data_IF_440040731798
#
_entry.id   IF_440040731798
#
_cell.length_a   1.000
_cell.length_b   1.000
_cell.length_c   1.000
_cell.angle_alpha   90.00
_cell.angle_beta   90.00
_cell.angle_gamma   90.00
#
_symmetry.space_group_name_H-M   'P 1'
#
loop_
_entity.id
_entity.type
_entity.pdbx_description
1 polymer ?
#
# COMPACT_ATOMS: atom_id res chain seq x y z
N UNK A 1 22.09 0.59 0.26
CA UNK A 1 21.42 1.14 0.72
C UNK A 1 20.75 0.90 1.17
N UNK A 2 19.79 1.43 2.25
CA UNK A 2 19.01 1.23 3.90
C UNK A 2 17.87 1.90 3.35
N UNK A 3 16.93 1.56 2.92
CA UNK A 3 15.15 2.22 3.57
C UNK A 3 15.04 2.17 4.42
N UNK A 4 14.22 2.87 5.06
CA UNK A 4 13.74 2.51 6.19
C UNK A 4 12.46 1.86 5.87
N UNK A 5 12.22 0.34 6.05
CA UNK A 5 10.73 -0.43 6.15
C UNK A 5 10.19 -0.28 7.87
N UNK A 6 9.51 0.04 7.63
CA UNK A 6 8.95 -0.31 8.91
C UNK A 6 8.24 -1.92 9.35
N UNK A 7 8.05 -1.97 10.47
CA UNK A 7 7.93 -3.59 10.81
C UNK A 7 6.23 -3.93 9.46
N UNK A 8 7.05 -4.13 8.96
CA UNK A 8 6.27 -4.70 7.68
C UNK A 8 4.86 -5.72 7.80
N UNK A 9 5.25 -6.60 8.77
CA UNK A 9 4.30 -7.75 9.27
C UNK A 9 2.92 -7.02 10.04
N UNK A 10 3.59 -5.97 10.91
CA UNK A 10 2.06 -5.40 11.40
C UNK A 10 1.52 -4.66 10.84
N UNK A 11 1.96 -3.85 9.27
CA UNK A 11 1.31 -3.11 8.76
C UNK A 11 0.50 -4.20 7.69
N UNK A 12 1.09 -5.01 6.96
CA UNK A 12 0.07 -5.79 5.99
C UNK A 12 -1.18 -6.46 7.05
N UNK A 13 -0.63 -7.21 8.71
CA UNK A 13 -1.99 -7.23 9.33
C UNK A 13 -2.73 -6.06 9.42
N UNK A 14 -2.48 -4.94 9.61
CA UNK A 14 -3.18 -4.14 9.81
C UNK A 14 -3.99 -3.76 8.54
N UNK A 15 -3.66 -3.64 7.76
CA UNK A 15 -4.13 -3.74 6.28
C UNK A 15 -5.46 -5.43 6.05
N UNK A 16 -4.82 -6.04 6.52
CA UNK A 16 -5.90 -7.27 6.29
C UNK A 16 -7.26 -6.81 7.55
N UNK A 17 -6.81 -6.37 8.59
CA UNK A 17 -7.93 -6.20 9.30
C UNK A 17 -8.80 -4.79 9.10
N UNK A 18 -8.05 -3.64 8.41
CA UNK A 18 -8.38 -2.76 7.86
C UNK A 18 -9.78 -3.36 6.52
N UNK A 19 -9.22 -3.97 6.02
CA UNK A 19 -10.34 -4.33 4.83
C UNK A 19 -11.65 -5.18 5.40
N UNK A 20 -11.27 -6.19 6.41
CA UNK A 20 -12.39 -7.29 7.06
C UNK A 20 -13.52 -5.81 8.16
N UNK A 21 -12.66 -4.29 7.87
CA UNK A 21 -13.39 -3.85 9.34
C UNK A 21 -13.16 -3.96 10.39
N UNK A 22 -12.28 -4.56 10.77
CA UNK A 22 -12.13 -5.28 12.69
C UNK A 22 -11.13 -4.49 13.70
N UNK A 23 -10.83 -3.02 12.48
CA UNK A 23 -9.75 -2.41 13.43
C UNK A 23 -11.39 -1.57 14.45
N UNK A 24 -10.66 -1.30 16.09
CA UNK A 24 -11.68 -0.75 16.56
C UNK A 24 -11.32 1.13 16.13
N UNK A 25 -12.72 1.48 15.87
CA UNK A 25 -13.24 2.83 15.67
C UNK A 25 -12.90 3.56 13.89
N UNK A 26 -12.93 2.47 13.11
CA UNK A 26 -12.03 2.64 11.60
C UNK A 26 -13.77 3.30 11.10
N UNK A 27 -14.73 2.75 11.61
CA UNK A 27 -16.25 3.55 11.23
C UNK A 27 -16.68 2.84 9.60
N UNK A 28 -15.74 2.65 8.74
CA UNK A 28 -15.68 1.42 7.46
C UNK A 28 -14.94 0.57 7.29
N UNK A 29 -15.08 0.03 5.84
CA UNK A 29 -14.42 -0.76 5.54
C UNK A 29 -14.02 -0.66 4.21
N UNK A 30 -14.27 0.56 3.75
CA UNK A 30 -13.95 1.22 2.14
C UNK A 30 -11.87 1.61 2.69
N UNK A 31 -11.56 1.04 1.56
CA UNK A 31 -10.09 1.01 1.18
C UNK A 31 -9.78 2.36 0.51
N UNK A 32 -8.89 3.65 0.51
CA UNK A 32 -8.99 4.87 -0.45
C UNK A 32 -7.28 4.27 -0.62
N UNK A 33 -7.01 4.69 -2.05
CA UNK A 33 -5.44 4.75 -2.40
C UNK A 33 -5.10 6.41 -2.88
N UNK A 34 -4.26 6.99 -2.08
CA UNK A 34 -3.54 8.30 -2.25
C UNK A 34 -3.23 8.03 -4.02
N UNK A 35 -2.65 7.29 -4.69
CA UNK A 35 -2.26 6.84 -6.26
C UNK A 35 -2.90 5.75 -6.43
N UNK A 36 -3.59 6.57 -7.98
CA UNK A 36 -4.47 5.11 -8.34
C UNK A 36 -3.62 3.01 -8.56
N UNK A 37 -4.06 2.36 -8.25
CA UNK A 37 -3.50 1.34 -8.27
C UNK A 37 -3.03 0.75 -9.82
N UNK A 38 -3.81 1.75 -10.62
CA UNK A 38 -3.49 0.92 -12.55
C UNK A 38 -1.74 2.04 -12.82
N UNK A 39 -1.45 2.62 -12.45
CA UNK A 39 -0.13 3.39 -12.32
C UNK A 39 1.17 2.33 -11.83
N UNK A 40 1.20 1.64 -11.09
CA UNK A 40 2.05 0.98 -10.65
C UNK A 40 3.33 0.43 -11.67
N UNK A 41 4.51 0.98 -11.00
CA UNK A 41 5.70 0.98 -12.31
C UNK A 41 6.82 0.12 -11.53
N UNK A 42 7.03 -1.34 -11.88
CA UNK A 42 7.74 -2.33 -10.63
C UNK A 42 9.24 -2.30 -11.56
N UNK A 43 9.48 -1.50 -12.49
CA UNK A 43 10.72 -0.76 -12.43
C UNK A 43 11.36 0.01 -11.40
N UNK A 44 10.11 0.41 -10.62
CA UNK A 44 11.05 1.66 -9.49
C UNK A 44 11.20 1.08 -8.19
N UNK A 45 10.92 -0.81 -7.94
CA UNK A 45 11.24 -1.04 -6.96
C UNK A 45 12.82 -1.17 -6.50
N UNK A 46 12.90 -1.40 -5.23
CA UNK A 46 14.27 -1.82 -4.95
C UNK A 46 14.99 -0.30 -4.62
N UNK A 47 14.06 1.32 -4.69
CA UNK A 47 14.91 2.13 -4.31
C UNK A 47 13.69 3.06 -2.99
N UNK A 48 14.86 3.74 -2.54
CA UNK A 48 13.98 4.54 -1.83
C UNK A 48 13.68 5.80 -2.26
N UNK A 49 12.54 5.64 -2.96
CA UNK A 49 11.80 7.05 -3.28
C UNK A 49 10.60 7.44 -2.72
N UNK A 50 10.65 8.15 -1.81
CA UNK A 50 9.76 8.85 -0.62
C UNK A 50 10.55 9.99 -0.43
N UNK A 51 9.13 10.66 0.74
CA UNK A 51 9.89 11.58 1.50
C UNK A 51 11.09 11.71 1.94
N UNK A 52 11.95 12.85 1.68
CA UNK A 52 13.10 12.66 2.81
C UNK A 52 13.38 14.76 3.22
N UNK A 53 13.72 14.79 4.55
CA UNK A 53 14.48 15.84 4.89
C UNK A 53 15.45 16.75 4.04
N UNK A 54 14.74 17.97 4.06
CA UNK A 54 16.08 18.54 3.32
C UNK A 54 17.28 19.10 3.70
N UNK A 55 17.51 18.46 4.62
CA UNK A 55 19.29 18.61 5.38
C UNK A 55 19.90 17.29 5.11
N UNK A 56 19.02 15.89 4.47
CA UNK A 56 19.74 14.70 4.19
C UNK A 56 20.50 14.62 3.20
N UNK A 57 21.45 13.79 3.01
CA UNK A 57 22.68 14.00 1.74
C UNK A 57 21.74 13.45 0.71
N UNK A 58 21.35 13.68 -0.33
CA UNK A 58 20.81 12.99 -1.97
C UNK A 58 21.37 11.68 -1.79
N UNK A 59 22.78 11.67 -2.06
CA UNK A 59 23.55 10.97 -2.72
C UNK A 59 23.81 9.21 -2.36
N UNK A 60 23.12 9.29 -0.68
CA UNK A 60 23.09 7.67 -0.15
C UNK A 60 21.99 7.68 0.70
N UNK A 61 20.79 6.32 -0.09
CA UNK A 61 20.07 5.78 0.33
C UNK A 61 18.99 6.60 1.80
N UNK A 62 18.71 7.66 1.96
CA UNK A 62 17.89 7.63 2.77
C UNK A 62 16.45 8.39 2.23
N UNK A 63 15.08 7.52 2.51
CA UNK A 63 13.86 7.88 2.43
C UNK A 63 13.14 6.58 2.66
N UNK A 64 12.06 6.68 2.46
CA UNK A 64 10.68 5.32 2.64
C UNK A 64 10.87 5.37 1.41
N UNK A 65 10.73 3.55 1.78
CA UNK A 65 10.55 2.54 0.42
C UNK A 65 9.15 2.87 0.08
N UNK A 66 8.35 3.82 -0.46
CA UNK A 66 7.33 4.29 -0.44
C UNK A 66 6.38 3.58 -2.16
N UNK A 67 7.27 3.53 -3.27
CA UNK A 67 7.01 2.52 -4.16
C UNK A 67 6.70 1.32 -3.81
N UNK A 68 8.14 0.29 -3.46
CA UNK A 68 7.96 -0.51 -2.39
C UNK A 68 6.90 -1.21 -1.96
N UNK A 69 6.47 -0.19 -0.76
CA UNK A 69 5.32 -0.43 0.14
C UNK A 69 3.84 -0.45 -0.73
N UNK A 70 3.61 0.60 -1.66
CA UNK A 70 2.64 1.10 -2.55
C UNK A 70 2.40 -0.49 -3.49
N UNK A 71 3.53 -0.79 -3.81
CA UNK A 71 3.45 -2.39 -4.67
C UNK A 71 2.85 -3.43 -3.92
N UNK A 72 3.45 -3.55 -2.93
CA UNK A 72 2.95 -4.58 -1.73
C UNK A 72 1.84 -4.56 -1.20
N UNK A 73 1.09 -3.58 -0.74
CA UNK A 73 -0.15 -2.73 -0.61
C UNK A 73 -1.03 -3.22 -2.07
N UNK A 74 -0.98 -3.28 -2.64
CA UNK A 74 -1.77 -3.51 -3.96
C UNK A 74 -1.57 -4.88 -4.19
N UNK A 75 -0.54 -5.58 -4.08
CA UNK A 75 -0.11 -7.02 -4.02
C UNK A 75 -1.46 -7.46 -3.42
N UNK A 76 -1.12 -7.17 -1.82
CA UNK A 76 -1.92 -7.52 -0.86
C UNK A 76 -3.21 -8.09 -0.75
N UNK A 77 -3.91 -6.61 -1.43
CA UNK A 77 -5.28 -6.64 -1.53
C UNK A 77 -5.50 -7.60 -3.15
N UNK A 78 -4.75 -7.78 -3.71
CA UNK A 78 -5.13 -7.95 -4.94
C UNK A 78 -5.04 -10.08 -4.97
N UNK A 79 -4.49 -10.26 -3.92
CA UNK A 79 -4.22 -12.03 -3.52
C UNK A 79 -5.20 -12.04 -2.67
N UNK A 80 -6.17 -11.29 -1.69
CA UNK A 80 -6.97 -11.58 -1.04
C UNK A 80 -8.55 -10.96 -1.19
N UNK A 81 -8.42 -10.51 -2.20
CA UNK A 81 -10.12 -10.11 -2.56
C UNK A 81 -10.27 -10.62 -3.59
N UNK A 82 -11.40 -11.31 -4.12
CA UNK A 82 -11.84 -12.00 -5.02
C UNK A 82 -12.09 -11.01 -6.44
N UNK A 83 -12.75 -9.60 -5.74
CA UNK A 83 -12.82 -8.59 -6.97
C UNK A 83 -11.60 -7.85 -7.02
N UNK A 84 -10.33 -8.61 -7.15
CA UNK A 84 -9.25 -7.98 -7.71
C UNK A 84 -9.01 -7.23 -8.91
N UNK A 85 -9.74 -7.72 -9.76
CA UNK A 85 -9.87 -6.99 -11.19
C UNK A 85 -10.46 -5.41 -10.84
N UNK A 86 -11.17 -5.17 -10.21
CA UNK A 86 -11.56 -3.40 -9.59
C UNK A 86 -10.78 -2.55 -9.02
N UNK A 87 -9.77 -3.49 -8.64
CA UNK A 87 -8.46 -2.96 -7.87
C UNK A 87 -7.73 -1.87 -9.02
N UNK A 88 -7.30 -2.66 -10.38
CA UNK A 88 -6.76 -2.09 -11.24
C UNK A 88 -7.63 -0.70 -12.53
N UNK A 89 -9.07 -0.42 -11.71
CA UNK A 89 -9.54 -0.09 -12.60
C UNK A 89 -9.93 1.33 -11.48
N UNK A 90 -9.77 1.42 -10.42
CA UNK A 90 -9.75 2.46 -9.50
C UNK A 90 -8.96 3.80 -10.01
N UNK A 91 -9.82 4.81 -9.20
CA UNK A 91 -8.79 6.29 -9.56
C UNK A 91 -8.51 6.64 -8.47
N UNK A 92 -7.42 7.67 -8.35
CA UNK A 92 -7.28 8.35 -7.06
C UNK A 92 -8.54 8.52 -6.01
N UNK A 93 -8.38 8.10 -4.78
CA UNK A 93 -9.29 8.15 -3.61
C UNK A 93 -10.68 7.64 -3.49
N UNK A 94 -10.94 6.72 -5.04
CA UNK A 94 -12.16 5.97 -4.78
C UNK A 94 -11.97 4.43 -3.99
N UNK A 95 -13.33 4.48 -3.56
CA UNK A 95 -13.50 3.63 -2.75
C UNK A 95 -13.78 2.44 -2.90
N UNK A 96 -12.79 1.74 -2.72
CA UNK A 96 -12.55 -0.09 -2.94
C UNK A 96 -13.14 -1.27 -1.32
N UNK A 97 -14.18 -1.64 -1.94
CA UNK A 97 -14.78 -2.52 -0.93
C UNK A 97 -13.87 -4.36 -1.48
N UNK A 98 -13.40 -4.61 -0.81
CA UNK A 98 -12.77 -5.98 -0.61
C UNK A 98 -13.87 -7.12 -0.54
N UNK A 99 -14.02 -7.62 -1.62
CA UNK A 99 -14.72 -9.31 -1.49
C UNK A 99 -13.59 -10.25 -1.30
N UNK A 100 -13.98 -10.40 0.13
CA UNK A 100 -13.35 -11.52 0.62
C UNK A 100 -13.68 -13.46 0.01
N UNK A 101 -13.02 -14.13 -0.14
CA UNK A 101 -13.21 -15.23 -0.55
C UNK A 101 -14.07 -16.02 1.18
N UNK A 102 -15.15 -16.17 1.42
CA UNK A 102 -15.47 -17.13 2.45
C UNK A 102 -14.63 -18.29 2.58
N UNK A 103 -13.60 -17.56 3.75
CA UNK A 103 -12.79 -18.69 4.39
C UNK A 103 -13.41 -20.23 4.51
#
# INVERSE_FOLDING_TARGET
KTCRCTDLCRNLEWQSCATQGTIPGQGGRAIRFATAPNSLQPWNLGNCRGWLPSDRPTDFAYGYATDDIFYLEVCLFSAMCRNREQLFQLREEEDFYCDFSAQ
#
